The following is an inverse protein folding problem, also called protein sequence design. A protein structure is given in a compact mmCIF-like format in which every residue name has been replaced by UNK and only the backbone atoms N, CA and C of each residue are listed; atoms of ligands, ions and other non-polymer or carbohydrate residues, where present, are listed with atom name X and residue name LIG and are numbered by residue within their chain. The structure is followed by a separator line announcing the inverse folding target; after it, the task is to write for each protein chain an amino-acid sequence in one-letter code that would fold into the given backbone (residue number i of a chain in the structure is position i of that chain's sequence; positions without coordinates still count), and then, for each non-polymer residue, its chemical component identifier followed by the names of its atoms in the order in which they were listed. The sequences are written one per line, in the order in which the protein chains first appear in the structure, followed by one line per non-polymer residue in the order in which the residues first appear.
data_IF_525070386244
#
_entry.id   IF_525070386244
#
_cell.length_a   1.000
_cell.length_b   1.000
_cell.length_c   1.000
_cell.angle_alpha   90.00
_cell.angle_beta   90.00
_cell.angle_gamma   90.00
#
_symmetry.space_group_name_H-M   'P 1'
#
loop_
_entity.id
_entity.type
_entity.pdbx_description
1 polymer ?
#
# COMPACT_ATOMS: atom_id res chain seq x y z
N UNK A 1 27.80 -12.72 4.63
CA UNK A 1 29.25 -12.16 3.36
C UNK A 1 28.85 -10.75 3.08
N UNK A 2 29.50 -9.54 3.05
CA UNK A 2 29.55 -8.18 2.24
C UNK A 2 29.19 -8.53 0.87
N UNK A 3 27.96 -8.02 0.34
CA UNK A 3 27.71 -7.92 -1.06
C UNK A 3 29.29 -7.58 -1.78
N UNK A 4 29.30 -8.61 -2.85
CA UNK A 4 30.87 -8.22 -3.27
C UNK A 4 30.71 -6.81 -4.01
N UNK A 5 31.41 -5.83 -4.07
CA UNK A 5 30.95 -4.58 -5.08
C UNK A 5 31.07 -4.67 -6.13
N UNK A 6 31.84 -5.77 -6.98
CA UNK A 6 31.34 -6.11 -8.23
C UNK A 6 29.70 -6.18 -8.43
N UNK A 7 28.82 -6.74 -7.78
CA UNK A 7 27.23 -7.10 -8.08
C UNK A 7 26.48 -5.56 -7.75
N UNK A 8 27.16 -4.50 -6.52
CA UNK A 8 26.52 -3.13 -6.86
C UNK A 8 27.26 -2.08 -8.25
N UNK A 9 28.26 -3.08 -8.58
CA UNK A 9 28.61 -1.95 -10.01
C UNK A 9 27.81 -2.75 -11.09
N UNK A 10 27.73 -3.80 -11.44
CA UNK A 10 26.95 -4.49 -12.34
C UNK A 10 25.06 -4.11 -12.47
N UNK A 11 24.53 -4.06 -11.41
CA UNK A 11 23.19 -2.59 -10.97
C UNK A 11 23.41 -1.47 -11.40
N UNK A 12 24.48 -0.35 -11.22
CA UNK A 12 24.51 0.76 -11.69
C UNK A 12 24.90 0.69 -12.92
N UNK A 13 25.72 -0.28 -13.53
CA UNK A 13 25.49 0.61 -15.30
C UNK A 13 24.49 -0.28 -16.06
N UNK A 14 23.48 -1.24 -15.28
CA UNK A 14 22.48 -1.16 -15.73
C UNK A 14 21.87 0.05 -15.77
N UNK A 15 21.54 0.52 -14.74
CA UNK A 15 20.73 1.54 -13.90
C UNK A 15 21.45 2.91 -14.83
N UNK A 16 22.47 3.02 -15.25
CA UNK A 16 22.98 3.84 -16.43
C UNK A 16 22.53 3.53 -17.85
N UNK A 17 22.53 2.52 -18.42
CA UNK A 17 22.39 2.26 -19.37
C UNK A 17 20.98 2.59 -20.19
N UNK A 18 19.71 1.91 -19.10
CA UNK A 18 18.55 2.21 -19.15
C UNK A 18 17.90 3.56 -19.04
N UNK A 19 18.56 4.44 -18.33
CA UNK A 19 18.72 6.25 -18.08
C UNK A 19 19.01 6.70 -20.00
N UNK A 20 20.24 5.93 -20.34
CA UNK A 20 20.61 6.59 -21.59
C UNK A 20 19.64 5.89 -22.70
N UNK A 21 18.97 5.28 -22.31
CA UNK A 21 17.67 4.79 -24.03
C UNK A 21 16.65 5.36 -23.21
N UNK A 22 16.00 5.49 -22.30
CA UNK A 22 15.34 6.31 -21.59
C UNK A 22 15.25 8.17 -22.35
N UNK A 23 16.27 8.59 -21.76
CA UNK A 23 16.47 9.73 -22.79
C UNK A 23 16.91 10.02 -23.90
N UNK A 24 17.25 9.48 -24.61
CA UNK A 24 17.70 9.18 -25.95
C UNK A 24 16.19 9.21 -27.27
N UNK A 25 14.82 8.89 -26.37
CA UNK A 25 13.62 9.36 -26.73
C UNK A 25 13.54 10.40 -26.69
N UNK A 26 13.36 11.37 -27.95
CA UNK A 26 13.36 12.56 -27.81
C UNK A 26 11.69 13.02 -28.42
N UNK A 27 11.56 12.30 -29.24
CA UNK A 27 10.02 12.17 -29.81
C UNK A 27 8.93 10.71 -29.41
N UNK A 28 8.23 10.91 -28.44
CA UNK A 28 7.03 10.00 -27.67
C UNK A 28 6.26 8.97 -29.74
N UNK A 29 6.08 10.22 -30.12
CA UNK A 29 5.23 10.04 -31.60
C UNK A 29 5.94 8.27 -32.14
N UNK A 30 7.61 7.89 -32.02
CA UNK A 30 8.20 6.72 -32.26
C UNK A 30 8.08 6.17 -31.63
N UNK A 31 7.42 5.92 -30.73
CA UNK A 31 7.31 4.68 -29.67
C UNK A 31 6.36 3.88 -30.40
N UNK A 32 6.51 2.80 -30.94
CA UNK A 32 5.99 1.75 -31.76
C UNK A 32 4.41 1.14 -30.69
N UNK A 33 3.13 1.62 -31.45
CA UNK A 33 2.09 1.14 -30.40
C UNK A 33 1.73 -0.14 -31.00
N UNK A 34 0.90 -0.65 -30.56
CA UNK A 34 -0.39 -1.94 -30.86
C UNK A 34 -1.74 -1.17 -30.75
N UNK A 35 -2.43 -1.95 -31.70
CA UNK A 35 -4.11 -2.70 -31.16
C UNK A 35 -4.53 -3.07 -29.82
N UNK A 36 -4.82 -2.54 -28.99
CA UNK A 36 -5.35 -3.48 -27.60
C UNK A 36 -5.80 -4.72 -28.32
N UNK A 37 -7.01 -5.24 -28.79
CA UNK A 37 -7.85 -6.58 -29.36
C UNK A 37 -6.57 -6.83 -30.33
N UNK A 38 -6.20 -6.67 -31.08
CA UNK A 38 -5.46 -7.28 -31.75
C UNK A 38 -4.17 -8.24 -31.26
N UNK A 39 -3.51 -7.48 -29.89
CA UNK A 39 -2.36 -7.67 -29.03
C UNK A 39 -3.14 -8.77 -27.88
N UNK A 40 -3.92 -9.09 -27.52
CA UNK A 40 -4.59 -9.57 -26.82
C UNK A 40 -4.67 -11.05 -27.25
N UNK A 41 -5.70 -10.96 -28.63
CA UNK A 41 -5.79 -12.10 -29.52
C UNK A 41 -4.36 -12.83 -30.23
N UNK A 42 -3.09 -12.03 -30.27
CA UNK A 42 -2.38 -12.29 -30.07
C UNK A 42 -1.42 -13.17 -29.41
N UNK A 43 -1.78 -12.97 -27.66
CA UNK A 43 -1.18 -13.48 -26.47
C UNK A 43 -0.16 -12.69 -26.35
N UNK A 44 0.07 -11.16 -26.44
CA UNK A 44 0.69 -10.22 -26.09
C UNK A 44 0.58 -9.32 -25.30
N UNK A 45 -0.69 -9.29 -25.11
CA UNK A 45 -1.36 -8.48 -23.60
C UNK A 45 -2.14 -9.54 -22.62
N UNK A 46 -2.02 -9.36 -21.58
CA UNK A 46 -2.56 -10.83 -20.97
C UNK A 46 -3.39 -9.97 -19.38
N UNK A 47 -4.21 -9.91 -19.46
CA UNK A 47 -5.06 -9.15 -18.23
C UNK A 47 -5.07 -10.43 -17.10
N UNK A 48 -3.87 -10.29 -16.33
CA UNK A 48 -3.89 -11.14 -14.87
C UNK A 48 -5.41 -10.74 -14.38
N UNK A 49 -5.67 -11.74 -13.22
CA UNK A 49 -7.03 -11.19 -12.79
C UNK A 49 -6.73 -12.54 -11.35
N UNK A 50 -8.21 -12.86 -10.86
CA UNK A 50 -8.82 -13.21 -9.55
C UNK A 50 -7.99 -14.37 -9.04
N UNK A 51 -7.21 -15.39 -10.65
CA UNK A 51 -6.62 -15.92 -9.81
C UNK A 51 -4.78 -15.30 -9.17
N UNK A 52 -4.39 -14.61 -9.72
CA UNK A 52 -3.12 -13.84 -9.49
C UNK A 52 -3.61 -13.45 -7.97
N UNK A 53 -4.75 -12.74 -7.60
CA UNK A 53 -5.18 -12.17 -6.43
C UNK A 53 -5.46 -12.54 -5.79
N UNK A 54 -5.65 -14.13 -5.83
CA UNK A 54 -5.77 -15.06 -4.77
C UNK A 54 -4.67 -16.05 -3.88
N UNK A 55 -3.93 -15.92 -5.67
CA UNK A 55 -1.69 -16.52 -4.68
C UNK A 55 -1.81 -15.39 -3.95
N UNK A 56 -2.18 -14.02 -4.12
CA UNK A 56 -1.47 -13.07 -3.29
C UNK A 56 -1.81 -12.96 -2.37
N UNK A 57 -2.62 -13.15 -1.87
CA UNK A 57 -3.74 -12.26 -0.84
C UNK A 57 -3.18 -13.70 -0.05
N UNK A 58 -3.40 -15.37 -0.58
CA UNK A 58 -2.35 -16.60 0.18
C UNK A 58 -1.04 -16.31 1.28
N UNK A 59 -0.71 -15.64 0.24
CA UNK A 59 0.70 -15.50 0.44
C UNK A 59 0.76 -14.62 1.59
N UNK A 60 0.14 -13.37 1.37
CA UNK A 60 -0.09 -12.16 2.61
C UNK A 60 -0.84 -12.68 4.17
N UNK A 61 -1.58 -13.10 3.62
CA UNK A 61 -2.45 -14.15 4.78
C UNK A 61 -1.67 -15.09 5.50
N UNK A 62 -0.84 -15.81 4.80
CA UNK A 62 0.18 -16.53 5.69
C UNK A 62 0.83 -15.98 6.58
N UNK A 63 1.34 -14.69 6.46
CA UNK A 63 2.27 -13.76 7.22
C UNK A 63 1.47 -13.55 8.46
N UNK A 64 0.35 -13.96 8.76
CA UNK A 64 -0.73 -13.89 9.79
C UNK A 64 0.19 -14.24 10.97
N UNK A 65 0.44 -13.85 11.92
CA UNK A 65 0.95 -14.62 13.32
C UNK A 65 0.64 -14.82 14.28
N UNK A 66 -0.88 -14.09 14.49
CA UNK A 66 -1.98 -14.61 15.70
C UNK A 66 -3.05 -14.51 15.47
N UNK A 67 -3.63 -15.55 14.25
CA UNK A 67 -4.56 -15.20 13.68
C UNK A 67 -5.94 -15.67 14.97
N UNK A 68 -5.78 -15.95 15.64
CA UNK A 68 -6.95 -16.25 17.16
C UNK A 68 -7.22 -14.37 17.52
N UNK A 69 -5.76 -14.05 17.78
CA UNK A 69 -6.42 -12.79 18.43
C UNK A 69 -7.28 -12.15 17.12
N UNK A 70 -7.43 -11.76 15.69
CA UNK A 70 -7.88 -11.44 15.08
C UNK A 70 -9.15 -12.03 14.79
N UNK A 71 -9.68 -12.95 15.26
CA UNK A 71 -10.90 -13.10 15.59
C UNK A 71 -11.71 -12.94 16.76
N UNK A 72 -10.88 -12.44 17.57
CA UNK A 72 -11.15 -11.90 19.05
C UNK A 72 -11.89 -10.83 19.08
N UNK A 73 -11.14 -10.01 18.10
CA UNK A 73 -11.13 -8.91 17.97
C UNK A 73 -11.75 -8.38 16.43
N UNK A 74 -12.43 -8.96 16.16
CA UNK A 74 -13.00 -9.26 14.44
C UNK A 74 -13.70 -7.77 14.44
N UNK A 75 -14.21 -7.41 15.45
CA UNK A 75 -14.94 -6.22 15.19
C UNK A 75 -14.47 -4.74 15.84
N UNK A 76 -12.81 -4.81 15.43
CA UNK A 76 -12.21 -3.63 15.09
C UNK A 76 -12.72 -2.74 14.07
N UNK A 77 -12.80 -1.35 15.00
CA UNK A 77 -13.62 -0.24 13.80
C UNK A 77 -12.16 -0.04 13.20
N UNK A 78 -11.44 -0.07 11.86
CA UNK A 78 -10.31 0.27 11.18
C UNK A 78 -11.13 1.32 10.31
N UNK A 79 -10.46 2.59 10.15
CA UNK A 79 -10.16 3.54 8.95
C UNK A 79 -9.45 3.36 8.18
N UNK A 80 -9.43 3.19 6.77
CA UNK A 80 -8.48 2.52 5.88
C UNK A 80 -8.54 4.35 4.57
N UNK A 81 -7.03 4.68 4.04
CA UNK A 81 -7.48 5.34 3.58
C UNK A 81 -5.79 5.22 2.32
N UNK A 82 -6.50 4.50 1.03
CA UNK A 82 -5.77 4.42 -0.04
C UNK A 82 -4.42 5.43 -0.31
N UNK A 83 -4.85 6.75 -0.11
CA UNK A 83 -4.18 7.83 -0.56
C UNK A 83 -4.48 8.14 -2.27
N UNK A 84 -5.73 7.86 -3.14
CA UNK A 84 -6.02 7.85 -3.80
C UNK A 84 -5.32 6.80 -4.96
N UNK A 85 -4.57 5.59 -3.81
CA UNK A 85 -3.58 4.55 -4.69
C UNK A 85 -4.16 3.19 -5.14
N UNK A 86 -2.80 2.28 -5.44
CA UNK A 86 -3.18 1.23 -5.85
C UNK A 86 -3.95 0.58 -4.77
N UNK A 87 -3.52 0.47 -3.33
CA UNK A 87 -3.81 -0.35 -2.45
C UNK A 87 -5.61 -0.33 -1.91
N UNK A 88 -6.27 0.22 -2.69
CA UNK A 88 -7.77 0.64 -2.09
C UNK A 88 -8.21 -0.88 -2.33
N UNK A 89 -7.83 -1.57 -3.27
CA UNK A 89 -8.81 -2.83 -3.76
C UNK A 89 -8.00 -3.62 -3.02
N UNK A 90 -7.00 -4.25 -2.88
CA UNK A 90 -6.10 -4.89 -2.11
C UNK A 90 -5.83 -4.75 -0.71
N UNK A 91 -6.03 -4.18 -0.41
CA UNK A 91 -5.75 -3.94 1.10
C UNK A 91 -7.15 -4.57 1.58
N UNK A 92 -8.10 -3.54 1.41
CA UNK A 92 -9.79 -4.08 1.65
C UNK A 92 -9.89 -5.67 1.64
N UNK A 93 -9.47 -6.14 0.41
CA UNK A 93 -9.70 -7.36 -0.02
C UNK A 93 -9.00 -8.43 1.20
N UNK A 94 -7.93 -8.15 1.41
CA UNK A 94 -6.71 -8.61 2.39
C UNK A 94 -7.20 -8.55 3.98
N UNK A 95 -7.53 -7.41 4.33
CA UNK A 95 -8.36 -7.32 5.82
C UNK A 95 -9.70 -7.82 5.83
N UNK A 96 -10.35 -8.08 4.96
CA UNK A 96 -11.53 -9.17 5.17
C UNK A 96 -11.39 -10.25 5.19
N UNK A 97 -10.39 -10.61 3.92
CA UNK A 97 -10.44 -12.01 3.88
C UNK A 97 -9.41 -12.68 5.60
N UNK A 98 -9.09 -11.47 6.32
CA UNK A 98 -8.12 -11.65 7.45
C UNK A 98 -9.46 -11.79 8.85
N UNK A 99 -10.61 -11.46 8.67
CA UNK A 99 -11.76 -11.40 9.35
C UNK A 99 -12.08 -10.32 10.11
N UNK A 100 -11.01 -9.08 9.77
CA UNK A 100 -12.03 -7.74 10.25
C UNK A 100 -13.15 -7.52 9.40
N UNK A 101 -14.40 -7.13 10.01
CA UNK A 101 -15.57 -6.84 9.80
C UNK A 101 -15.96 -5.13 8.82
N UNK A 102 -15.13 -4.48 10.16
CA UNK A 102 -15.56 -3.17 10.11
C UNK A 102 -14.58 -1.75 9.69
N UNK A 103 -14.05 -1.97 8.26
CA UNK A 103 -13.26 -1.44 7.32
C UNK A 103 -14.18 -0.60 6.60
N UNK A 104 -13.99 0.74 7.20
CA UNK A 104 -14.34 1.95 6.08
C UNK A 104 -13.23 2.61 5.63
N UNK A 105 -13.51 2.67 4.65
CA UNK A 105 -12.42 3.75 3.94
C UNK A 105 -12.93 5.50 3.76
N UNK A 106 -11.65 5.91 3.75
CA UNK A 106 -12.32 7.38 3.70
C UNK A 106 -12.51 8.06 1.94
N UNK A 107 -14.17 8.08 1.36
CA UNK A 107 -14.43 8.36 0.78
C UNK A 107 -13.66 9.50 -0.41
N UNK A 108 -13.00 10.13 0.02
CA UNK A 108 -12.61 11.44 -0.64
C UNK A 108 -11.29 10.92 -1.08
N UNK A 109 -10.48 10.04 -0.40
CA UNK A 109 -9.38 9.24 -0.94
C UNK A 109 -9.87 8.20 -1.17
N UNK A 110 -10.91 7.60 -1.42
CA UNK A 110 -11.00 6.24 -2.49
C UNK A 110 -10.14 5.99 -3.83
N UNK A 111 -10.81 6.65 -4.55
CA UNK A 111 -10.62 6.77 -6.37
C UNK A 111 -9.06 7.25 -6.36
N UNK A 112 -8.34 7.12 -7.43
CA UNK A 112 -7.60 7.54 -7.95
C UNK A 112 -7.88 9.02 -8.43
N UNK A 113 -6.61 9.76 -8.06
CA UNK A 113 -6.65 11.64 -8.32
C UNK A 113 -5.09 11.77 -8.77
N UNK A 114 -4.82 11.76 -9.88
CA UNK A 114 -3.20 12.56 -10.16
C UNK A 114 -2.86 13.65 -10.01
N UNK A 115 -3.85 14.68 -9.45
CA UNK A 115 -3.45 16.08 -9.06
C UNK A 115 -3.35 15.75 -7.14
N UNK A 116 -4.02 14.89 -6.76
CA UNK A 116 -3.19 14.67 -5.25
C UNK A 116 -4.79 15.64 -4.74
N UNK A 117 -5.49 16.25 -5.36
CA UNK A 117 -5.95 17.47 -4.72
C UNK A 117 -6.58 17.60 -3.14
N UNK A 118 -6.86 15.74 -2.53
CA UNK A 118 -7.01 16.11 -0.83
C UNK A 118 -5.84 15.94 -0.21
N UNK A 119 -4.74 16.36 -0.57
CA UNK A 119 -3.22 15.88 -0.18
C UNK A 119 -2.47 16.56 -0.71
N UNK A 120 -1.24 17.95 0.20
CA UNK A 120 -0.46 17.99 -0.66
C UNK A 120 0.82 17.47 -1.44
N UNK A 121 1.24 16.28 -0.53
CA UNK A 121 2.11 15.47 -0.46
C UNK A 121 1.72 14.01 -0.42
N UNK A 122 1.42 12.67 -1.01
CA UNK A 122 0.68 11.87 -0.27
C UNK A 122 1.93 10.89 0.19
N UNK A 123 2.45 11.50 1.11
CA UNK A 123 3.12 10.28 1.91
C UNK A 123 2.94 10.06 3.89
N UNK A 124 2.17 8.80 4.19
CA UNK A 124 1.82 8.19 5.05
C UNK A 124 2.53 8.56 6.74
N UNK A 125 4.02 9.23 5.99
CA UNK A 125 5.06 9.59 7.03
C UNK A 125 4.29 11.43 7.76
N UNK A 126 3.78 11.56 6.73
CA UNK A 126 3.20 12.98 6.78
C UNK A 126 1.88 13.39 7.67
N UNK A 127 1.86 13.37 8.51
CA UNK A 127 0.66 13.62 9.72
C UNK A 127 -0.81 14.38 8.47
N UNK A 128 -0.85 15.69 7.75
CA UNK A 128 -1.60 15.93 7.29
C UNK A 128 -2.52 15.09 6.05
N UNK A 129 -1.94 14.08 6.06
CA UNK A 129 -2.17 13.10 4.89
C UNK A 129 -3.72 12.66 5.43
N UNK A 130 -3.13 12.46 6.86
CA UNK A 130 -4.45 11.64 7.67
C UNK A 130 -5.67 12.55 8.39
N UNK A 131 -5.72 13.80 8.17
CA UNK A 131 -6.81 14.71 8.45
C UNK A 131 -8.08 14.14 8.11
N UNK A 132 -8.50 13.75 6.45
CA UNK A 132 -10.10 13.58 6.87
C UNK A 132 -10.45 12.14 7.24
N UNK A 133 -8.82 11.29 6.94
CA UNK A 133 -9.21 9.67 7.75
C UNK A 133 -9.72 9.86 9.49
N UNK A 134 -8.80 11.38 10.15
CA UNK A 134 -9.08 11.59 11.83
C UNK A 134 -10.67 11.75 11.21
N UNK A 135 -10.83 12.45 10.67
CA UNK A 135 -12.46 13.25 10.78
C UNK A 135 -13.47 12.22 10.68
N UNK A 136 -13.22 11.22 9.67
CA UNK A 136 -13.95 10.04 9.43
C UNK A 136 -14.43 9.42 11.20
N UNK A 137 -13.12 9.04 11.59
CA UNK A 137 -12.35 7.65 12.84
C UNK A 137 -13.43 8.71 13.75
N UNK A 138 -12.82 9.92 14.13
CA UNK A 138 -13.61 10.70 15.50
C UNK A 138 -15.48 10.17 14.93
N UNK A 139 -15.71 10.52 14.00
CA UNK A 139 -17.77 10.72 13.55
C UNK A 139 -17.51 8.79 13.83
N UNK A 140 -17.08 7.80 13.20
CA UNK A 140 -17.79 6.46 13.49
C UNK A 140 -17.30 5.92 14.77
N UNK A 141 -16.31 6.40 15.72
CA UNK A 141 -15.68 6.34 16.60
C UNK A 141 -14.17 4.75 16.31
N UNK A 142 -13.95 5.09 15.29
CA UNK A 142 -12.61 4.03 15.18
C UNK A 142 -12.03 3.57 15.83
N UNK A 143 -11.22 2.67 16.14
CA UNK A 143 -9.89 2.49 17.35
C UNK A 143 -8.61 2.43 16.52
N UNK A 144 -8.68 2.41 15.22
CA UNK A 144 -7.58 2.75 14.12
C UNK A 144 -7.81 3.35 12.85
N UNK A 145 -6.25 3.94 12.39
CA UNK A 145 -6.40 4.34 11.11
C UNK A 145 -5.27 3.90 10.04
N UNK A 146 -5.43 2.99 9.34
CA UNK A 146 -4.37 2.70 8.47
C UNK A 146 -4.07 3.85 6.95
N UNK A 147 -3.10 4.15 6.42
CA UNK A 147 -3.03 4.26 5.43
C UNK A 147 -1.92 3.93 4.89
N UNK A 148 -1.74 3.64 3.17
CA UNK A 148 -1.16 3.56 2.70
C UNK A 148 -0.76 4.35 1.18
N UNK A 149 0.49 4.63 0.80
CA UNK A 149 0.89 5.52 -0.38
C UNK A 149 0.39 5.18 -1.46
N UNK A 150 0.55 6.06 -2.72
CA UNK A 150 -0.22 5.60 -4.17
C UNK A 150 0.15 4.35 -4.76
N UNK A 151 1.45 3.81 -4.65
CA UNK A 151 2.52 2.47 -5.29
C UNK A 151 1.77 1.65 -3.78
N UNK A 152 1.75 1.80 -2.73
CA UNK A 152 1.33 1.03 -1.45
C UNK A 152 2.93 0.35 -1.03
N UNK A 153 3.68 0.93 -1.01
CA UNK A 153 5.00 0.58 -0.64
C UNK A 153 5.26 0.84 1.12
N UNK A 154 4.41 1.74 1.53
CA UNK A 154 4.42 1.91 2.57
C UNK A 154 3.48 2.59 3.37
N UNK A 155 3.13 2.65 4.73
CA UNK A 155 1.92 2.28 5.63
C UNK A 155 2.45 3.19 6.90
N UNK A 156 1.45 3.92 6.92
CA UNK A 156 1.19 4.79 7.65
C UNK A 156 -0.06 4.30 9.08
N UNK A 157 0.29 4.47 10.36
CA UNK A 157 -0.78 4.05 11.34
C UNK A 157 -0.95 5.12 12.01
N UNK A 158 -2.62 5.93 12.55
CA UNK A 158 -2.96 6.38 13.47
C UNK A 158 -3.66 5.32 14.61
N UNK A 159 -3.63 6.07 15.47
CA UNK A 159 -4.38 5.11 16.94
C UNK A 159 -4.91 6.15 17.72
N UNK A 160 -6.41 5.32 18.63
CA UNK A 160 -6.86 6.27 19.21
C UNK A 160 -6.13 6.02 20.34
N UNK A 161 -5.91 7.42 21.39
CA UNK A 161 -5.64 7.06 22.46
C UNK A 161 -6.55 6.71 23.89
N UNK A 162 -5.89 6.57 25.04
CA UNK A 162 -6.99 6.84 26.21
C UNK A 162 -7.91 7.95 26.77
N UNK A 163 -7.48 8.54 26.35
CA UNK A 163 -8.21 10.36 26.36
C UNK A 163 -8.92 10.59 25.36
N UNK A 164 -9.52 9.62 24.06
CA UNK A 164 -10.13 9.74 22.94
C UNK A 164 -9.17 10.74 22.26
N UNK A 165 -8.56 10.92 21.70
CA UNK A 165 -7.30 11.51 20.83
C UNK A 165 -7.33 10.71 19.89
N UNK A 166 -6.62 11.08 18.65
CA UNK A 166 -6.41 10.56 17.56
C UNK A 166 -4.12 10.90 17.37
N UNK A 167 -3.73 9.79 17.51
CA UNK A 167 -2.12 10.11 17.41
C UNK A 167 -1.45 9.32 16.13
N UNK A 168 -0.69 10.05 15.32
CA UNK A 168 -0.15 9.40 14.23
C UNK A 168 1.04 8.49 14.78
N UNK A 169 1.20 7.43 14.50
CA UNK A 169 2.52 6.86 14.99
C UNK A 169 3.75 6.58 13.67
N UNK A 170 4.92 7.89 14.30
CA UNK A 170 6.54 7.29 13.34
C UNK A 170 6.46 6.35 12.08
N UNK A 171 7.23 6.12 11.52
CA UNK A 171 7.60 4.97 11.24
C UNK A 171 8.33 4.32 11.92
N UNK A 172 9.33 5.23 12.82
CA UNK A 172 10.07 4.45 13.62
C UNK A 172 9.03 3.58 14.60
N UNK A 173 8.50 4.19 15.28
CA UNK A 173 7.23 3.72 16.09
C UNK A 173 6.96 2.45 15.45
N UNK A 174 6.12 2.62 14.24
CA UNK A 174 5.67 1.47 13.71
C UNK A 174 6.32 0.22 13.61
N UNK A 175 7.71 0.79 13.03
CA UNK A 175 8.70 -0.44 12.66
C UNK A 175 9.46 -0.96 14.31
N UNK A 176 9.76 -0.07 15.18
CA UNK A 176 9.71 -0.95 16.60
C UNK A 176 9.09 -1.93 16.78
N UNK A 177 7.36 -1.69 16.68
CA UNK A 177 6.08 -2.97 16.98
C UNK A 177 6.14 -3.96 16.24
N UNK A 178 6.60 -3.82 15.09
CA UNK A 178 7.09 -4.99 13.88
C UNK A 178 7.84 -5.47 14.23
N UNK A 179 9.29 -4.97 14.29
CA UNK A 179 10.37 -5.96 15.00
C UNK A 179 9.94 -6.54 16.31
N UNK A 180 9.04 -6.23 17.41
CA UNK A 180 9.08 -6.57 18.40
C UNK A 180 7.97 -8.26 18.20
N UNK A 181 7.10 -7.51 17.77
CA UNK A 181 6.03 -8.45 17.15
C UNK A 181 7.27 -9.86 16.33
N UNK A 182 7.66 -9.66 15.81
CA UNK A 182 8.33 -10.65 14.73
C UNK A 182 9.32 -11.35 15.75
N UNK A 183 9.99 -10.25 16.85
CA UNK A 183 11.11 -11.04 17.27
C UNK A 183 10.44 -12.32 18.84
N UNK A 184 9.54 -11.63 19.13
CA UNK A 184 8.66 -13.29 20.03
C UNK A 184 8.28 -14.23 19.07
N UNK A 185 8.33 -14.33 17.71
CA UNK A 185 7.57 -15.39 16.97
C UNK A 185 8.92 -16.25 16.25
N UNK A 186 9.91 -15.76 16.14
CA UNK A 186 11.39 -16.12 15.68
C UNK A 186 11.57 -17.17 17.08
#
# INVERSE_FOLDING_TARGET
PKPSSAASDVYKRQDEAIIEEVNAVTDFHTIKTANKDEAVKAGLFNVIGEEVDEAFDKNVLAQIVNPEIIKEQHDLKIVYTPIHGSGNKPVRRVLKKAGFENVTVVPEQELPDSEFTTVGYPNPENPAVFELAIKLAEKIDADIILGTDPDCDRVGAVVKTKDGSYTVLTGNMTGTLICNLSLIHI
#
